data_IF_825165962742
#
_entry.id   IF_825165962742
#
_cell.length_a   1.000
_cell.length_b   1.000
_cell.length_c   1.000
_cell.angle_alpha   90.00
_cell.angle_beta   90.00
_cell.angle_gamma   90.00
#
_symmetry.space_group_name_H-M   'P 1'
#
loop_
_entity.id
_entity.type
_entity.pdbx_description
1 polymer ?
#
# COMPACT_ATOMS: atom_id res chain seq x y z
N UNK A 1 37.20 60.42 -37.76
CA UNK A 1 35.67 59.13 -36.72
C UNK A 1 35.18 60.28 -36.10
N UNK A 2 33.68 60.54 -36.25
CA UNK A 2 32.91 61.14 -35.13
C UNK A 2 33.18 60.93 -33.67
N UNK A 3 33.22 61.88 -33.15
CA UNK A 3 33.13 61.58 -31.68
C UNK A 3 32.26 61.18 -30.60
N UNK A 4 30.80 61.18 -31.49
CA UNK A 4 29.59 61.27 -31.26
C UNK A 4 29.58 59.17 -31.70
N UNK A 5 30.19 58.92 -32.38
CA UNK A 5 29.95 57.66 -33.50
C UNK A 5 30.53 56.73 -32.51
N UNK A 6 32.00 57.20 -31.96
CA UNK A 6 32.63 56.22 -30.97
C UNK A 6 32.05 56.32 -30.06
N UNK A 7 31.45 57.23 -29.01
CA UNK A 7 30.53 56.89 -27.73
C UNK A 7 29.87 55.88 -27.83
N UNK A 8 29.14 56.29 -28.96
CA UNK A 8 28.15 54.81 -29.15
C UNK A 8 28.57 53.60 -29.61
N UNK A 9 29.72 53.56 -30.07
CA UNK A 9 30.19 52.21 -30.29
C UNK A 9 30.89 51.81 -28.93
N UNK A 10 31.39 52.41 -28.26
CA UNK A 10 31.63 52.11 -26.58
C UNK A 10 30.62 51.72 -25.73
N UNK A 11 29.68 52.16 -25.91
CA UNK A 11 28.07 51.61 -25.25
C UNK A 11 27.45 50.62 -25.69
N UNK A 12 27.48 50.06 -27.03
CA UNK A 12 27.11 49.26 -27.52
C UNK A 12 28.18 48.12 -27.19
N UNK A 13 28.80 48.18 -27.37
CA UNK A 13 30.03 47.46 -26.66
C UNK A 13 30.36 46.85 -25.66
N UNK A 14 29.69 47.53 -24.41
CA UNK A 14 29.54 47.17 -23.12
C UNK A 14 28.57 46.63 -22.61
N UNK A 15 27.30 46.74 -23.47
CA UNK A 15 26.08 46.21 -23.60
C UNK A 15 26.20 44.80 -24.14
N UNK A 16 27.15 44.79 -25.17
CA UNK A 16 27.26 43.09 -25.37
C UNK A 16 28.04 42.22 -24.88
N UNK A 17 29.06 42.74 -24.09
CA UNK A 17 30.27 42.50 -22.92
C UNK A 17 29.13 42.08 -21.45
N UNK A 18 28.20 42.62 -21.21
CA UNK A 18 27.08 41.99 -20.19
C UNK A 18 26.12 40.88 -20.64
N UNK A 19 25.73 40.91 -21.75
CA UNK A 19 25.00 40.29 -21.94
C UNK A 19 25.57 38.77 -22.80
N UNK A 20 26.61 38.54 -23.32
CA UNK A 20 27.33 37.53 -23.25
C UNK A 20 28.11 37.08 -21.68
N UNK A 21 28.41 37.65 -20.95
CA UNK A 21 28.47 37.00 -19.05
C UNK A 21 27.23 36.57 -18.70
N UNK A 22 26.30 37.55 -18.74
CA UNK A 22 24.90 37.24 -18.56
C UNK A 22 24.65 35.22 -19.22
N UNK A 23 24.91 35.53 -20.87
CA UNK A 23 24.57 33.82 -21.38
C UNK A 23 25.69 32.64 -20.89
N UNK A 24 26.57 33.00 -20.62
CA UNK A 24 27.83 32.18 -20.44
C UNK A 24 27.36 31.78 -19.13
N UNK A 25 27.00 32.53 -17.62
CA UNK A 25 26.27 32.30 -16.30
C UNK A 25 25.24 31.19 -16.72
N UNK A 26 23.97 31.72 -16.94
CA UNK A 26 22.95 30.90 -17.85
C UNK A 26 23.16 29.08 -18.21
N UNK A 27 24.34 29.62 -19.38
CA UNK A 27 24.66 28.36 -19.68
C UNK A 27 25.18 26.86 -18.82
N UNK A 28 25.98 28.07 -18.10
CA UNK A 28 26.99 27.00 -16.73
C UNK A 28 25.49 26.72 -15.88
N UNK A 29 24.89 27.39 -15.42
CA UNK A 29 23.51 27.00 -14.58
C UNK A 29 22.87 25.76 -14.97
N UNK A 30 22.61 26.03 -16.16
CA UNK A 30 21.79 24.76 -17.30
C UNK A 30 22.44 23.38 -17.38
N UNK A 31 24.23 23.43 -17.35
CA UNK A 31 24.50 22.68 -17.25
C UNK A 31 24.71 21.63 -16.43
N UNK A 32 24.95 22.46 -15.05
CA UNK A 32 24.96 21.97 -13.73
C UNK A 32 23.63 21.32 -13.35
N UNK A 33 22.72 21.99 -13.71
CA UNK A 33 20.47 21.18 -13.53
C UNK A 33 21.13 20.00 -14.21
N UNK A 34 21.54 19.73 -15.58
CA UNK A 34 21.40 18.69 -16.48
C UNK A 34 22.42 17.21 -15.46
N UNK A 35 23.38 18.12 -15.32
CA UNK A 35 24.13 16.99 -14.13
C UNK A 35 23.25 16.34 -13.40
N UNK A 36 22.61 17.67 -12.71
CA UNK A 36 22.08 16.91 -11.67
C UNK A 36 21.11 15.83 -11.56
N UNK A 37 20.03 16.70 -12.60
CA UNK A 37 18.63 15.53 -13.18
C UNK A 37 19.82 14.19 -13.75
N UNK A 38 20.49 14.05 -14.62
CA UNK A 38 21.28 12.63 -14.95
C UNK A 38 21.18 11.47 -13.06
N UNK A 39 22.21 12.77 -12.14
CA UNK A 39 22.13 12.00 -10.97
C UNK A 39 20.64 11.55 -10.39
N UNK A 40 19.61 12.25 -10.61
CA UNK A 40 18.72 12.01 -9.90
C UNK A 40 17.52 10.74 -10.67
N UNK A 41 17.88 10.78 -12.36
CA UNK A 41 17.18 9.78 -13.12
C UNK A 41 18.05 8.55 -12.47
N UNK A 42 19.29 8.52 -12.58
CA UNK A 42 20.21 6.98 -11.52
C UNK A 42 19.56 6.69 -10.58
N UNK A 43 19.83 7.41 -9.53
CA UNK A 43 18.99 6.73 -8.42
C UNK A 43 17.61 6.40 -8.19
N UNK A 44 16.41 7.22 -9.16
CA UNK A 44 15.48 6.33 -9.13
C UNK A 44 15.21 5.24 -9.67
N UNK A 45 16.25 5.19 -10.65
CA UNK A 45 16.14 4.02 -11.51
C UNK A 45 16.47 2.70 -10.26
N UNK A 46 17.31 3.07 -9.08
CA UNK A 46 18.25 2.19 -8.25
C UNK A 46 16.65 2.02 -7.48
N UNK A 47 16.60 2.85 -6.93
CA UNK A 47 15.26 3.00 -6.15
C UNK A 47 13.96 2.07 -6.79
N UNK A 48 13.58 1.74 -8.36
CA UNK A 48 12.48 1.34 -8.62
C UNK A 48 13.14 -0.40 -8.87
N UNK A 49 14.52 -0.56 -8.98
CA UNK A 49 15.09 -1.65 -8.33
C UNK A 49 15.04 -2.33 -7.66
N UNK A 50 15.19 -1.81 -6.20
CA UNK A 50 15.07 -2.02 -5.18
C UNK A 50 13.67 -2.26 -4.54
N UNK A 51 12.62 -1.51 -5.20
CA UNK A 51 11.49 -2.11 -4.95
C UNK A 51 10.85 -3.17 -5.24
N UNK A 52 11.15 -3.25 -6.97
CA UNK A 52 11.04 -4.46 -7.52
C UNK A 52 11.53 -5.74 -7.19
N UNK A 53 12.42 -6.09 -6.23
CA UNK A 53 13.18 -7.26 -5.18
C UNK A 53 12.49 -7.23 -4.07
N UNK A 54 11.92 -6.39 -3.31
CA UNK A 54 12.17 -6.26 -2.11
C UNK A 54 10.19 -6.59 -2.57
N UNK A 55 9.93 -6.40 -3.37
CA UNK A 55 8.16 -6.91 -3.73
C UNK A 55 8.09 -8.37 -4.31
N UNK A 56 9.09 -8.79 -4.96
CA UNK A 56 9.09 -9.96 -5.23
C UNK A 56 9.36 -10.99 -3.96
N UNK A 57 10.38 -10.42 -3.17
CA UNK A 57 11.15 -11.40 -1.83
C UNK A 57 9.79 -11.20 -0.95
N UNK A 58 9.15 -10.06 -0.78
CA UNK A 58 7.70 -10.51 -0.27
C UNK A 58 6.70 -11.44 -0.79
N UNK A 59 6.27 -11.05 -2.04
CA UNK A 59 5.30 -11.87 -2.73
C UNK A 59 5.83 -13.48 -2.45
N UNK A 60 7.09 -14.10 -2.33
CA UNK A 60 8.02 -14.90 -2.37
C UNK A 60 7.58 -15.50 -0.91
N UNK A 61 7.80 -14.88 -0.04
CA UNK A 61 6.98 -14.99 1.66
C UNK A 61 6.17 -15.06 1.79
N UNK A 62 5.28 -14.49 1.33
CA UNK A 62 3.74 -14.82 1.18
C UNK A 62 3.32 -16.40 0.71
N UNK A 63 3.90 -16.39 -0.90
CA UNK A 63 3.36 -17.81 -1.34
C UNK A 63 3.93 -18.69 -0.07
N UNK A 64 5.05 -18.89 0.07
CA UNK A 64 5.55 -19.75 0.91
C UNK A 64 4.94 -20.22 1.94
N UNK A 65 4.50 -18.95 3.02
CA UNK A 65 3.46 -19.06 4.05
C UNK A 65 2.18 -19.55 3.59
N UNK A 66 1.50 -19.36 2.66
CA UNK A 66 0.34 -19.72 2.25
C UNK A 66 0.55 -21.05 2.10
N UNK A 67 1.61 -21.60 1.39
CA UNK A 67 2.02 -23.08 1.18
C UNK A 67 2.20 -24.03 2.45
N UNK A 68 2.68 -23.52 3.48
CA UNK A 68 3.14 -23.87 5.04
C UNK A 68 1.42 -24.45 5.62
N UNK A 69 0.90 -22.93 5.09
CA UNK A 69 -0.51 -23.30 6.39
C UNK A 69 -1.66 -23.93 5.30
N UNK A 70 -1.11 -24.91 4.15
CA UNK A 70 -2.10 -25.45 3.01
C UNK A 70 -1.31 -26.96 3.87
N UNK A 71 -0.51 -27.21 3.90
CA UNK A 71 0.86 -28.13 4.39
C UNK A 71 -0.06 -28.47 5.86
N UNK A 72 -0.05 -27.52 6.60
CA UNK A 72 -0.57 -28.11 7.40
C UNK A 72 -1.91 -28.57 7.80
N UNK A 73 -2.42 -27.75 7.20
CA UNK A 73 -4.65 -28.18 7.03
C UNK A 73 -4.49 -28.74 5.67
N UNK A 74 -4.40 -29.87 5.43
CA UNK A 74 -4.75 -30.71 4.15
C UNK A 74 -6.19 -30.95 4.49
N UNK A 75 -7.14 -30.83 5.27
CA UNK A 75 -8.34 -30.81 5.25
C UNK A 75 -9.92 -29.84 5.44
N UNK A 76 -9.02 -28.57 4.71
CA UNK A 76 -9.90 -27.61 5.17
C UNK A 76 -10.87 -26.94 4.32
N UNK A 77 -11.37 -28.12 3.34
CA UNK A 77 -13.27 -27.94 3.36
C UNK A 77 -13.76 -28.40 3.90
N UNK A 78 -13.73 -29.74 4.51
CA UNK A 78 -14.05 -30.33 5.57
C UNK A 78 -14.47 -30.19 7.06
N UNK A 79 -12.75 -29.49 7.11
CA UNK A 79 -12.63 -29.30 8.93
C UNK A 79 -12.78 -27.56 8.66
N UNK A 80 -13.36 -27.11 7.62
CA UNK A 80 -13.86 -25.83 7.74
C UNK A 80 -15.35 -25.30 7.82
N UNK A 81 -15.79 -26.75 7.39
CA UNK A 81 -17.30 -26.98 7.83
C UNK A 81 -17.08 -27.27 9.16
N UNK A 82 -16.48 -28.17 9.10
CA UNK A 82 -16.33 -28.64 10.59
C UNK A 82 -16.26 -27.84 11.83
N UNK A 83 -15.14 -27.03 11.64
CA UNK A 83 -14.77 -26.17 12.38
C UNK A 83 -15.78 -24.59 12.50
N UNK A 84 -16.25 -24.34 11.50
CA UNK A 84 -17.35 -23.52 12.06
C UNK A 84 -18.83 -23.79 12.46
N UNK A 85 -19.08 -25.38 12.17
CA UNK A 85 -20.47 -25.85 12.77
C UNK A 85 -20.10 -26.46 14.05
N UNK A 86 -19.26 -26.77 14.93
CA UNK A 86 -18.46 -27.25 16.07
C UNK A 86 -18.26 -25.42 16.54
N UNK A 87 -17.50 -24.44 16.29
CA UNK A 87 -16.86 -23.65 16.79
C UNK A 87 -18.86 -22.64 16.74
N UNK A 88 -19.30 -22.75 15.98
CA UNK A 88 -21.06 -22.22 15.86
C UNK A 88 -21.35 -22.97 16.96
N UNK A 89 -22.00 -24.20 16.85
CA UNK A 89 -22.18 -24.79 17.65
C UNK A 89 -22.07 -23.61 19.56
N UNK A 90 -21.00 -24.75 19.49
CA UNK A 90 -20.58 -23.88 20.94
C UNK A 90 -20.12 -22.85 21.16
N UNK A 91 -20.72 -21.49 20.45
CA UNK A 91 -20.48 -20.46 20.79
C UNK A 91 -22.38 -20.08 20.53
N UNK A 92 -22.90 -20.50 19.71
CA UNK A 92 -24.22 -20.30 19.97
C UNK A 92 -24.63 -21.08 21.12
N UNK A 93 -24.27 -22.26 21.62
CA UNK A 93 -24.87 -23.08 22.65
C UNK A 93 -24.49 -22.11 24.17
N UNK A 94 -23.28 -21.80 23.88
CA UNK A 94 -22.87 -20.79 25.34
C UNK A 94 -23.52 -19.34 25.29
N UNK A 95 -24.19 -18.65 24.00
CA UNK A 95 -24.25 -17.53 24.24
C UNK A 95 -26.29 -17.57 24.42
N UNK A 96 -26.78 -19.21 24.07
CA UNK A 96 -27.61 -19.41 24.26
C UNK A 96 -28.17 -19.41 26.12
N UNK A 97 -27.28 -20.18 26.27
CA UNK A 97 -27.17 -20.66 27.87
C UNK A 97 -27.35 -19.48 28.64
N UNK A 98 -26.23 -18.43 28.55
CA UNK A 98 -26.05 -16.95 29.05
C UNK A 98 -27.47 -15.69 28.77
N UNK A 99 -28.63 -15.77 27.18
CA UNK A 99 -29.30 -15.38 27.18
C UNK A 99 -30.20 -15.85 28.25
N UNK A 100 -30.13 -17.51 28.57
CA UNK A 100 -31.51 -17.67 29.36
C UNK A 100 -31.11 -17.50 30.93
N UNK A 101 -29.66 -17.73 31.04
CA UNK A 101 -29.28 -17.46 32.25
C UNK A 101 -29.82 -16.05 32.87
N UNK A 102 -29.79 -15.02 31.81
CA UNK A 102 -29.76 -13.30 31.89
C UNK A 102 -31.29 -13.00 31.96
N UNK A 103 -32.02 -13.61 30.95
CA UNK A 103 -33.70 -13.20 31.39
C UNK A 103 -34.34 -14.05 32.24
N UNK A 104 -33.82 -15.25 32.82
CA UNK A 104 -34.32 -16.12 34.17
C UNK A 104 -35.81 -16.32 33.85
N UNK A 105 -36.28 -16.41 32.64
CA UNK A 105 -37.53 -16.39 32.69
C UNK A 105 -38.22 -18.36 31.98
N UNK A 106 -36.65 -18.84 31.22
CA UNK A 106 -36.87 -20.04 31.23
C UNK A 106 -37.72 -19.99 29.61
N UNK A 107 -38.40 -19.41 29.19
CA UNK A 107 -39.26 -19.10 27.70
C UNK A 107 -38.61 -20.21 26.45
N UNK A 108 -37.49 -19.90 26.60
CA UNK A 108 -37.02 -20.69 25.21
C UNK A 108 -37.13 -22.03 25.48
N UNK A 109 -36.72 -22.81 26.64
CA UNK A 109 -36.55 -24.09 26.93
C UNK A 109 -37.98 -24.45 26.68
N UNK A 110 -39.29 -23.54 27.25
CA UNK A 110 -40.53 -24.36 27.09
C UNK A 110 -41.03 -23.87 25.52
N UNK A 111 -40.21 -22.78 24.70
CA UNK A 111 -40.88 -22.80 23.04
C UNK A 111 -40.37 -24.12 22.73
N UNK A 112 -38.75 -24.60 23.10
CA UNK A 112 -38.36 -25.85 22.27
C UNK A 112 -39.11 -26.98 22.82
N UNK A 113 -39.61 -27.15 24.01
CA UNK A 113 -40.23 -28.41 24.53
C UNK A 113 -41.48 -28.69 23.66
N UNK A 114 -42.36 -27.34 23.50
CA UNK A 114 -43.48 -27.51 22.63
C UNK A 114 -43.47 -27.74 21.08
N UNK A 115 -42.61 -27.49 20.61
CA UNK A 115 -41.57 -28.08 19.27
C UNK A 115 -41.63 -29.55 18.95
N UNK A 116 -40.87 -29.74 20.14
CA UNK A 116 -40.89 -31.23 20.63
C UNK A 116 -41.65 -31.90 20.61
N UNK A 117 -42.61 -31.35 21.66
CA UNK A 117 -44.13 -32.25 21.86
C UNK A 117 -44.98 -32.39 20.50
N UNK A 118 -44.92 -31.01 19.84
CA UNK A 118 -45.46 -30.70 18.20
C UNK A 118 -44.83 -31.84 16.76
N UNK A 119 -44.11 -32.36 17.67
CA UNK A 119 -43.28 -33.35 16.48
C UNK A 119 -43.06 -35.11 16.74
N UNK A 120 -44.19 -35.28 17.73
CA UNK A 120 -44.39 -36.79 17.98
C UNK A 120 -45.96 -36.77 18.13
N UNK A 121 -46.91 -36.01 17.14
CA UNK A 121 -48.32 -36.90 16.71
C UNK A 121 -47.64 -37.52 15.12
#
# INVERSE_FOLDING_TARGET
MNYETGFQLGVMEARLKKMRKQRDEYKKQRDELIVDIGKLRERNKDLENMWRTLKNELLGRYEHYCFKYRELHPESKANRIGAIYIGGKGTADIILSRMEELDGTNEFNEFLDRLEDDTNE
#
